data_IF_282954585674
#
_entry.id   IF_282954585674
#
_cell.length_a   1.000
_cell.length_b   1.000
_cell.length_c   1.000
_cell.angle_alpha   90.00
_cell.angle_beta   90.00
_cell.angle_gamma   90.00
#
_symmetry.space_group_name_H-M   'P 1'
#
loop_
_entity.id
_entity.type
_entity.pdbx_description
1 polymer ?
#
# COMPACT_ATOMS: atom_id res chain seq x y z
N UNK A 1 10.80 -18.33 14.22
CA UNK A 1 9.76 -17.42 13.76
C UNK A 1 9.72 -17.97 12.10
N UNK A 2 8.48 -18.28 11.29
CA UNK A 2 8.55 -18.45 9.90
C UNK A 2 8.35 -17.53 9.51
N UNK A 3 8.73 -16.58 8.57
CA UNK A 3 8.57 -15.31 7.95
C UNK A 3 7.25 -15.83 7.15
N UNK A 4 6.67 -14.65 7.47
CA UNK A 4 5.04 -14.57 6.74
C UNK A 4 5.42 -14.85 4.94
N UNK A 5 4.88 -15.72 4.44
CA UNK A 5 4.82 -15.58 2.52
C UNK A 5 4.28 -14.59 2.39
N UNK A 6 2.94 -13.87 3.03
CA UNK A 6 2.13 -12.78 2.17
C UNK A 6 2.30 -11.24 3.04
N UNK A 7 2.12 -10.22 2.34
CA UNK A 7 1.96 -9.31 2.76
C UNK A 7 0.83 -8.29 1.87
N UNK A 8 1.03 -7.23 2.95
CA UNK A 8 0.48 -6.16 2.12
C UNK A 8 1.32 -4.45 2.38
N UNK A 9 1.74 -3.51 1.64
CA UNK A 9 3.22 -2.75 1.99
C UNK A 9 2.37 -1.60 1.91
N UNK A 10 2.15 -0.43 2.45
CA UNK A 10 1.77 0.69 2.63
C UNK A 10 2.96 1.47 2.12
N UNK A 11 2.88 2.63 0.80
CA UNK A 11 3.79 3.38 0.47
C UNK A 11 3.17 4.73 0.48
N UNK A 12 3.73 5.64 1.66
CA UNK A 12 3.57 6.89 2.30
C UNK A 12 4.48 7.77 1.04
N UNK A 13 3.88 9.06 1.11
CA UNK A 13 4.77 10.22 0.76
C UNK A 13 5.22 10.68 1.87
N UNK A 14 6.14 11.38 1.92
CA UNK A 14 6.91 12.15 3.28
C UNK A 14 6.56 13.91 2.99
N UNK A 15 6.33 14.62 1.48
CA UNK A 15 5.98 15.60 0.78
C UNK A 15 4.69 16.31 1.94
N UNK A 16 3.92 15.57 2.07
CA UNK A 16 2.67 15.85 2.38
C UNK A 16 2.61 16.59 4.00
N UNK A 17 1.99 17.43 4.26
CA UNK A 17 1.75 17.54 6.19
C UNK A 17 0.86 17.08 6.48
N UNK A 18 1.02 16.07 6.86
CA UNK A 18 -0.14 14.77 6.78
C UNK A 18 0.13 14.65 8.70
N UNK A 19 -0.83 15.10 9.66
CA UNK A 19 -1.31 15.15 10.83
C UNK A 19 -1.11 13.00 10.66
N UNK A 20 -0.34 12.66 12.07
CA UNK A 20 -0.49 11.35 12.44
C UNK A 20 -2.04 10.68 12.14
N UNK A 21 -3.00 11.63 12.23
CA UNK A 21 -4.32 10.94 12.78
C UNK A 21 -4.67 10.38 11.55
N UNK A 22 -4.36 11.46 10.22
CA UNK A 22 -4.92 11.60 8.97
C UNK A 22 -3.87 10.71 8.24
N UNK A 23 -2.48 10.37 8.41
CA UNK A 23 -1.59 9.46 8.21
C UNK A 23 -2.25 8.08 8.26
N UNK A 24 -2.46 7.68 9.36
CA UNK A 24 -3.42 6.51 9.66
C UNK A 24 -4.37 5.82 9.22
N UNK A 25 -5.37 7.28 8.95
CA UNK A 25 -6.43 6.73 7.91
C UNK A 25 -6.26 6.88 6.35
N UNK A 26 -5.18 7.69 6.10
CA UNK A 26 -5.37 7.23 4.60
C UNK A 26 -4.64 5.89 4.21
N UNK A 27 -3.89 5.50 4.98
CA UNK A 27 -3.31 3.85 5.25
C UNK A 27 -4.31 3.23 5.69
N UNK A 28 -5.45 2.97 6.51
CA UNK A 28 -6.17 2.52 6.47
C UNK A 28 -7.14 2.41 5.04
N UNK A 29 -7.19 3.63 4.20
CA UNK A 29 -8.24 3.10 3.31
C UNK A 29 -7.33 1.94 2.41
N UNK A 30 -6.20 2.42 1.88
CA UNK A 30 -5.49 1.68 1.51
C UNK A 30 -5.38 0.67 1.65
N UNK A 31 -4.88 -0.49 2.90
CA UNK A 31 -5.26 -1.36 2.82
C UNK A 31 -6.75 -2.32 2.38
N UNK A 32 -7.69 -1.72 3.48
CA UNK A 32 -9.34 -2.35 2.71
C UNK A 32 -9.11 -2.11 1.04
N UNK A 33 -8.88 -1.32 0.52
CA UNK A 33 -9.33 -0.96 -1.25
C UNK A 33 -8.67 -1.64 -1.61
N UNK A 34 -6.83 -2.44 -1.51
CA UNK A 34 -6.04 -3.44 -2.26
C UNK A 34 -6.65 -4.37 -1.98
N UNK A 35 -6.60 -4.78 -0.43
CA UNK A 35 -7.10 -6.29 -0.12
C UNK A 35 -8.47 -6.31 -0.54
N UNK A 36 -9.19 -5.72 -0.57
CA UNK A 36 -10.51 -6.11 -1.19
C UNK A 36 -10.53 -6.21 -3.13
N UNK A 37 -9.86 -5.44 -3.65
CA UNK A 37 -9.27 -5.41 -5.18
C UNK A 37 -8.88 -6.95 -5.21
N UNK A 38 -7.93 -7.56 -4.32
CA UNK A 38 -7.17 -8.66 -4.30
C UNK A 38 -8.10 -9.71 -3.66
N UNK A 39 -9.57 -9.62 -3.07
CA UNK A 39 -10.34 -10.17 -3.06
C UNK A 39 -11.09 -10.86 -4.21
N UNK A 40 -11.39 -9.95 -5.17
CA UNK A 40 -11.89 -10.23 -6.25
C UNK A 40 -10.96 -10.52 -7.19
N UNK A 41 -10.09 -9.93 -7.25
CA UNK A 41 -8.91 -10.76 -8.45
C UNK A 41 -8.07 -11.52 -8.40
N UNK A 42 -7.57 -11.83 -7.18
CA UNK A 42 -6.79 -13.31 -6.54
C UNK A 42 -7.08 -13.06 -5.50
N UNK A 43 -8.51 -14.04 -4.93
CA UNK A 43 -8.97 -14.63 -3.71
C UNK A 43 -8.09 -15.83 -2.98
N UNK A 44 -7.17 -16.16 -3.73
CA UNK A 44 -6.31 -17.62 -2.91
C UNK A 44 -5.23 -16.30 -2.24
N UNK A 45 -4.72 -15.39 -2.66
CA UNK A 45 -3.63 -14.69 -2.01
C UNK A 45 -4.49 -13.59 -0.87
N UNK A 46 -5.27 -13.09 -0.84
CA UNK A 46 -6.38 -12.74 -0.27
C UNK A 46 -6.23 -13.64 1.54
N UNK A 47 -7.04 -14.57 0.80
CA UNK A 47 -7.36 -15.92 2.21
C UNK A 47 -6.04 -16.60 2.40
N UNK A 48 -4.97 -16.20 2.02
CA UNK A 48 -3.55 -16.96 2.18
C UNK A 48 -2.97 -15.86 3.28
N UNK A 49 -3.05 -14.51 2.94
CA UNK A 49 -2.78 -13.14 3.83
C UNK A 49 -3.55 -12.74 5.27
N UNK A 50 -4.90 -13.43 5.21
CA UNK A 50 -5.73 -13.13 6.18
C UNK A 50 -5.43 -14.92 7.10
N UNK A 51 -5.54 -15.79 6.92
CA UNK A 51 -4.73 -16.88 7.16
C UNK A 51 -3.54 -16.88 8.14
N UNK A 52 -2.45 -15.84 7.53
CA UNK A 52 -1.37 -15.47 8.35
C UNK A 52 -1.34 -14.60 8.86
N UNK A 53 -2.91 -13.72 9.54
CA UNK A 53 -2.58 -12.28 10.39
C UNK A 53 -2.27 -11.47 9.42
N UNK A 54 -2.71 -11.81 8.40
CA UNK A 54 -3.27 -10.38 7.85
C UNK A 54 -1.58 -9.21 7.88
N UNK A 55 -0.58 -9.36 7.31
CA UNK A 55 0.21 -8.94 7.19
C UNK A 55 0.73 -7.55 6.50
N UNK A 56 1.08 -6.44 7.28
CA UNK A 56 1.15 -4.91 6.83
C UNK A 56 2.17 -4.19 6.95
N UNK A 57 3.22 -3.41 6.38
CA UNK A 57 4.07 -2.76 6.54
C UNK A 57 3.84 -1.49 6.05
N UNK A 58 4.66 -0.48 6.76
CA UNK A 58 4.25 1.09 6.35
C UNK A 58 5.92 1.50 5.81
N UNK A 59 5.90 1.60 4.59
CA UNK A 59 6.86 2.77 3.97
C UNK A 59 7.25 3.62 3.60
N UNK A 60 8.37 4.69 2.84
CA UNK A 60 7.81 5.92 3.06
C UNK A 60 8.50 6.56 1.10
N UNK A 61 8.36 7.24 0.74
CA UNK A 61 8.88 7.96 -0.62
C UNK A 61 8.90 9.34 -0.36
N UNK A 62 10.20 10.13 -1.09
CA UNK A 62 9.65 11.62 -1.16
C UNK A 62 8.38 12.17 -2.02
N UNK A 63 7.80 11.68 -2.49
CA UNK A 63 6.95 12.54 -3.47
C UNK A 63 6.06 11.32 -4.10
N UNK A 64 4.91 11.87 -5.06
CA UNK A 64 3.86 11.54 -6.01
C UNK A 64 4.56 11.00 -6.88
N UNK A 65 5.37 11.31 -7.61
CA UNK A 65 6.26 10.54 -8.62
C UNK A 65 6.69 9.36 -8.42
N UNK A 66 7.10 9.09 -7.25
CA UNK A 66 7.38 7.57 -6.91
C UNK A 66 6.16 6.86 -6.91
N UNK A 67 5.59 7.36 -6.03
CA UNK A 67 4.46 6.23 -5.79
C UNK A 67 3.56 6.03 -7.13
N UNK A 68 3.55 6.70 -8.37
CA UNK A 68 3.01 6.60 -9.88
C UNK A 68 3.89 5.42 -10.70
N UNK A 69 5.32 5.94 -10.29
CA UNK A 69 6.48 4.74 -10.86
C UNK A 69 6.45 3.32 -10.34
N UNK A 70 5.66 3.12 -8.72
CA UNK A 70 5.61 1.82 -8.28
C UNK A 70 4.57 1.27 -8.63
N UNK A 71 3.51 2.17 -8.63
CA UNK A 71 2.12 1.81 -9.07
C UNK A 71 2.14 0.94 -10.73
N UNK A 72 2.91 1.94 -11.87
CA UNK A 72 3.14 0.72 -12.95
C UNK A 72 4.50 -0.29 -12.51
N UNK A 73 4.68 -0.22 -11.83
CA UNK A 73 6.12 -1.26 -11.79
C UNK A 73 5.17 -2.62 -10.88
N UNK A 74 4.33 -2.13 -10.29
CA UNK A 74 3.41 -3.17 -9.55
C UNK A 74 2.24 -3.72 -10.61
N UNK A 75 1.61 -3.00 -11.21
CA UNK A 75 1.11 -3.61 -12.53
C UNK A 75 1.43 -4.48 -13.49
N UNK A 76 2.60 -3.88 -13.56
CA UNK A 76 3.64 -5.09 -14.94
C UNK A 76 4.01 -6.64 -14.39
N UNK A 77 4.10 -6.42 -13.08
CA UNK A 77 4.37 -7.63 -12.11
C UNK A 77 2.56 -8.51 -11.83
N UNK A 78 1.65 -7.75 -12.31
CA UNK A 78 0.67 -8.57 -12.00
C UNK A 78 -0.12 -8.26 -10.42
N UNK A 79 0.66 -8.04 -9.69
CA UNK A 79 -0.14 -7.42 -8.32
C UNK A 79 -1.00 -6.90 -8.20
N UNK A 80 -1.90 -6.65 -6.99
CA UNK A 80 -2.98 -5.90 -6.46
C UNK A 80 -2.38 -4.71 -6.48
N UNK A 81 -2.80 -3.16 -6.45
CA UNK A 81 -2.31 -2.26 -5.99
C UNK A 81 -3.18 -1.05 -6.46
N UNK A 82 -3.07 -0.15 -5.26
CA UNK A 82 -4.30 0.73 -5.62
C UNK A 82 -3.61 1.90 -4.82
N UNK A 83 -4.25 3.09 -5.87
CA UNK A 83 -4.18 4.57 -4.86
C UNK A 83 -4.86 4.85 -4.19
N UNK A 84 -4.54 5.63 -2.87
CA UNK A 84 -5.28 6.30 -2.15
C UNK A 84 -5.42 7.88 -2.69
N UNK A 85 -6.85 8.21 -3.06
CA UNK A 85 -6.82 9.75 -2.77
C UNK A 85 -7.58 10.65 -1.66
N UNK A 86 -7.07 11.89 -1.42
CA UNK A 86 -7.91 12.15 -0.36
C UNK A 86 -9.00 12.74 -0.98
N UNK A 87 -10.14 12.78 -0.37
CA UNK A 87 -11.53 13.25 -0.86
C UNK A 87 -11.34 14.48 -0.43
N UNK A 88 -10.71 15.13 0.05
CA UNK A 88 -11.03 16.94 0.63
C UNK A 88 -11.55 17.34 1.44
N UNK A 89 -11.85 16.50 2.81
CA UNK A 89 -12.65 16.72 3.78
C UNK A 89 -11.96 17.00 5.09
N UNK A 90 -10.34 17.06 4.92
CA UNK A 90 -9.28 17.69 5.42
C UNK A 90 -8.41 18.17 5.37
N UNK A 91 -7.46 18.37 5.81
CA UNK A 91 -5.56 18.82 5.67
C UNK A 91 -5.25 19.47 3.99
N UNK A 92 -5.90 18.43 3.32
CA UNK A 92 -4.57 18.76 2.17
C UNK A 92 -6.07 19.14 0.73
N UNK A 93 -5.75 19.46 0.10
CA UNK A 93 -6.26 19.71 -1.22
C UNK A 93 -7.20 17.98 -1.91
N UNK A 94 -8.55 18.68 -2.22
CA UNK A 94 -9.64 17.29 -3.02
C UNK A 94 -8.76 16.94 -4.02
N UNK A 95 -8.35 15.23 -4.05
CA UNK A 95 -7.72 14.99 -5.71
C UNK A 95 -6.26 14.39 -5.16
N UNK A 96 -5.51 14.99 -3.70
CA UNK A 96 -4.15 14.76 -3.60
C UNK A 96 -3.68 13.20 -3.46
N UNK A 97 -3.05 12.83 -3.70
CA UNK A 97 -2.85 11.29 -4.15
C UNK A 97 -2.26 11.35 -2.66
N UNK A 98 -2.35 10.21 -1.51
CA UNK A 98 -1.40 10.20 -0.65
C UNK A 98 -0.50 8.92 -0.19
N UNK A 99 -1.12 7.77 -0.74
CA UNK A 99 -1.06 6.44 -0.38
C UNK A 99 -1.01 5.82 -1.56
N UNK A 100 -0.03 4.78 -1.72
CA UNK A 100 -0.15 3.49 -2.31
C UNK A 100 -0.29 2.23 -1.98
N UNK A 101 -1.12 1.51 -2.13
CA UNK A 101 -1.25 0.51 -1.15
C UNK A 101 -0.75 -0.70 -2.15
N UNK A 102 0.19 -2.09 -1.80
CA UNK A 102 0.72 -2.87 -2.88
C UNK A 102 0.21 -4.13 -2.12
N UNK A 103 -0.24 -5.14 -3.21
CA UNK A 103 -0.43 -6.78 -2.27
C UNK A 103 -2.15 -6.09 -1.27
N UNK A 104 -2.77 -7.55 -1.04
CA UNK A 104 -1.76 -8.72 -0.51
C UNK A 104 -1.68 -9.22 -1.25
N UNK A 105 0.13 -9.95 -1.55
CA UNK A 105 0.45 -10.92 -2.39
C UNK A 105 1.65 -11.62 -1.88
N UNK A 106 2.21 -12.76 -2.56
CA UNK A 106 3.78 -13.10 -2.14
C UNK A 106 4.16 -12.26 -1.66
N UNK A 107 5.15 -12.19 -0.45
CA UNK A 107 6.46 -11.79 -0.09
C UNK A 107 7.31 -10.94 -1.03
N UNK A 108 7.61 -12.10 -1.62
CA UNK A 108 9.22 -11.79 -2.39
C UNK A 108 8.61 -11.02 -3.38
N UNK A 109 7.12 -11.11 -4.33
CA UNK A 109 6.65 -10.31 -5.19
C UNK A 109 6.54 -8.66 -5.09
N UNK A 110 5.91 -8.76 -3.87
CA UNK A 110 5.85 -7.46 -3.44
C UNK A 110 7.50 -6.30 -3.30
N UNK A 111 8.36 -7.59 -2.37
CA UNK A 111 9.57 -7.11 -1.94
C UNK A 111 10.46 -6.60 -3.76
N UNK A 112 10.26 -7.13 -5.14
CA UNK A 112 10.77 -6.23 -6.31
C UNK A 112 10.47 -4.93 -6.57
N UNK A 113 8.81 -4.70 -5.81
CA UNK A 113 8.32 -3.30 -5.87
C UNK A 113 8.76 -2.65 -4.97
N UNK A 114 8.74 -2.89 -3.12
CA UNK A 114 8.88 -1.91 -2.27
C UNK A 114 10.01 -2.40 -1.51
N UNK A 115 10.82 -3.53 -1.74
CA UNK A 115 11.56 -4.16 -0.49
C UNK A 115 13.38 -3.76 -0.42
N UNK A 116 13.31 -2.14 -1.23
CA UNK A 116 14.62 -1.39 -0.50
C UNK A 116 13.68 -0.02 -0.37
N UNK A 117 12.67 0.22 0.23
CA UNK A 117 11.84 1.46 0.52
C UNK A 117 12.29 1.47 2.22
N UNK A 118 12.92 2.98 2.79
CA UNK A 118 12.45 3.02 4.47
C UNK A 118 11.19 2.98 4.78
N UNK A 119 11.56 2.01 5.77
CA UNK A 119 10.10 2.49 6.92
C UNK A 119 9.91 3.51 7.28
N UNK A 120 8.61 3.51 7.28
CA UNK A 120 8.03 5.32 8.14
C UNK A 120 8.56 5.36 9.30
N UNK A 121 8.94 6.74 9.65
CA UNK A 121 9.80 6.90 10.94
C UNK A 121 8.78 7.63 12.21
#
# INVERSE_FOLDING_TARGET
MRPFEYKQVMVVREDLPMSRGKLAVQVAHGAVLAAESCRRSREEWFRKWREEGGKKVVVSVPGEGELRELLARARELGLPAELVEDAGLTELPPGTVTVLAVGPAPSELVDRVTGKLPLLR
#
